data_IF_583667764717
#
_entry.id   IF_583667764717
#
_cell.length_a   1.000
_cell.length_b   1.000
_cell.length_c   1.000
_cell.angle_alpha   90.00
_cell.angle_beta   90.00
_cell.angle_gamma   90.00
#
_symmetry.space_group_name_H-M   'P 1'
#
loop_
_entity.id
_entity.type
_entity.pdbx_description
1 polymer ?
#
# COMPACT_ATOMS: atom_id res chain seq x y z
N UNK A 1 21.19 18.97 1.85
CA UNK A 1 20.50 19.92 1.29
C UNK A 1 19.50 20.25 2.27
N UNK A 2 19.43 21.50 2.72
CA UNK A 2 18.51 21.78 3.99
C UNK A 2 17.52 22.12 3.58
N UNK A 3 16.77 21.32 2.75
CA UNK A 3 15.24 21.46 1.90
C UNK A 3 15.39 20.08 1.63
N UNK A 4 15.17 19.09 2.17
CA UNK A 4 14.77 17.53 1.55
C UNK A 4 13.37 16.73 2.56
N UNK A 5 12.94 16.09 2.00
CA UNK A 5 11.64 15.45 2.45
C UNK A 5 10.59 16.22 3.46
N UNK A 6 9.93 16.77 2.66
CA UNK A 6 8.99 17.74 3.75
C UNK A 6 7.15 16.54 3.28
N UNK A 7 7.46 15.47 3.05
CA UNK A 7 6.44 13.91 2.85
C UNK A 7 5.69 13.79 4.10
N UNK A 8 4.58 13.30 4.20
CA UNK A 8 4.56 12.45 5.47
C UNK A 8 4.97 10.98 6.09
N UNK A 9 5.87 11.46 6.58
CA UNK A 9 6.19 10.18 6.99
C UNK A 9 4.45 9.09 7.24
N UNK A 10 4.77 7.88 7.09
CA UNK A 10 3.72 7.04 7.43
C UNK A 10 3.92 5.76 8.06
N UNK A 11 3.60 5.16 9.33
CA UNK A 11 3.62 3.82 9.65
C UNK A 11 2.08 3.81 9.24
N UNK A 12 2.25 2.43 8.79
CA UNK A 12 1.18 1.32 8.10
C UNK A 12 0.80 -0.07 8.61
N UNK A 13 0.09 0.15 9.03
CA UNK A 13 -0.35 -1.70 9.89
C UNK A 13 -1.64 -2.13 9.02
N UNK A 14 -1.38 -3.78 8.11
CA UNK A 14 -1.84 -4.14 7.66
C UNK A 14 -2.24 -5.57 7.89
N UNK A 15 -3.53 -5.62 7.90
CA UNK A 15 -4.22 -7.39 8.18
C UNK A 15 -5.07 -7.72 6.49
N UNK A 16 -4.75 -8.25 6.17
CA UNK A 16 -5.76 -8.90 4.56
C UNK A 16 -5.92 -10.50 4.90
N UNK A 17 -7.41 -10.08 4.63
CA UNK A 17 -8.20 -11.89 4.75
C UNK A 17 -8.22 -12.16 3.21
N UNK A 18 -8.33 -13.49 2.87
CA UNK A 18 -8.23 -13.72 1.62
C UNK A 18 -9.00 -15.71 1.88
N UNK A 19 -9.87 -15.95 0.91
CA UNK A 19 -10.25 -17.03 0.55
C UNK A 19 -9.72 -17.97 -0.28
N UNK A 20 -10.45 -19.72 0.42
CA UNK A 20 -9.34 -20.38 -0.46
C UNK A 20 -9.18 -20.48 -1.88
N UNK A 21 -10.45 -19.58 -2.35
CA UNK A 21 -10.85 -19.26 -3.22
C UNK A 21 -9.63 -18.40 -4.33
N UNK A 22 -9.00 -17.50 -3.44
CA UNK A 22 -8.15 -16.41 -3.86
C UNK A 22 -8.36 -15.22 -4.01
N UNK A 23 -10.03 -15.40 -3.18
CA UNK A 23 -11.18 -13.74 -3.36
C UNK A 23 -10.41 -13.01 -2.26
N UNK A 24 -10.08 -11.49 -1.86
CA UNK A 24 -9.63 -10.98 -1.06
C UNK A 24 -11.13 -10.73 -0.33
N UNK A 25 -10.92 -10.87 1.14
CA UNK A 25 -12.47 -10.96 2.27
C UNK A 25 -12.40 -10.00 3.02
N UNK A 26 -11.23 -9.50 3.77
CA UNK A 26 -11.20 -8.80 4.67
C UNK A 26 -9.74 -7.97 4.54
N UNK A 27 -10.35 -6.33 4.61
CA UNK A 27 -9.02 -5.63 4.44
C UNK A 27 -9.22 -4.81 6.65
N UNK A 28 -8.44 -4.83 7.47
CA UNK A 28 -8.01 -4.09 8.71
C UNK A 28 -6.83 -3.24 8.28
N UNK A 29 -7.17 -2.27 8.07
CA UNK A 29 -6.02 -1.01 7.89
C UNK A 29 -5.70 -0.28 8.99
N UNK A 30 -4.61 -0.11 9.65
CA UNK A 30 -4.54 1.50 10.63
C UNK A 30 -3.04 2.17 10.02
N UNK A 31 -3.11 3.62 9.80
CA UNK A 31 -2.73 4.53 8.99
C UNK A 31 -2.12 5.71 10.29
N UNK A 32 -1.26 6.08 10.38
CA UNK A 32 -0.30 6.64 11.48
C UNK A 32 0.11 7.93 10.46
N UNK A 33 -0.43 8.97 10.18
CA UNK A 33 0.95 9.76 9.42
C UNK A 33 1.26 10.98 10.66
N UNK A 34 2.58 11.43 10.26
CA UNK A 34 3.18 12.90 10.73
C UNK A 34 2.96 13.63 9.71
N UNK A 35 2.07 14.63 10.51
CA UNK A 35 1.36 15.88 9.75
C UNK A 35 1.78 17.09 9.93
N UNK A 36 3.20 16.85 11.03
CA UNK A 36 4.23 17.95 11.18
C UNK A 36 3.19 18.92 12.14
N UNK A 37 3.56 20.51 12.12
CA UNK A 37 3.45 20.86 13.41
C UNK A 37 1.58 21.77 13.21
N UNK A 38 1.38 21.71 12.06
CA UNK A 38 0.11 21.95 12.28
C UNK A 38 -1.14 21.27 10.94
N UNK A 39 -2.35 21.43 11.28
CA UNK A 39 -3.38 20.70 10.88
C UNK A 39 -3.57 20.81 9.63
N UNK A 40 -3.16 21.52 9.02
CA UNK A 40 -3.39 22.16 7.70
C UNK A 40 -4.36 21.38 7.08
N UNK A 41 -3.62 21.19 5.50
CA UNK A 41 -3.91 19.89 4.56
C UNK A 41 -3.87 17.91 5.06
N UNK A 42 -3.33 18.14 7.04
CA UNK A 42 -3.29 16.95 7.03
C UNK A 42 -4.51 15.74 6.90
N UNK A 43 -6.06 16.37 7.06
CA UNK A 43 -6.91 15.90 6.97
C UNK A 43 -7.21 15.13 5.87
N UNK A 44 -7.08 16.24 4.74
CA UNK A 44 -7.49 15.77 3.57
C UNK A 44 -6.36 14.65 2.57
N UNK A 45 -4.70 15.00 3.20
CA UNK A 45 -4.11 14.11 3.11
C UNK A 45 -4.59 12.53 3.56
N UNK A 46 -4.76 12.10 4.78
CA UNK A 46 -5.76 11.04 5.24
C UNK A 46 -6.91 10.89 4.64
N UNK A 47 -7.46 11.58 3.87
CA UNK A 47 -9.09 10.98 3.32
C UNK A 47 -8.41 10.17 2.34
N UNK A 48 -7.71 10.72 1.48
CA UNK A 48 -7.26 10.28 0.25
C UNK A 48 -6.11 8.43 0.55
N UNK A 49 -5.81 8.95 1.48
CA UNK A 49 -4.98 7.73 2.98
C UNK A 49 -6.03 6.40 2.73
N UNK A 50 -7.40 7.36 3.19
CA UNK A 50 -8.57 6.11 3.40
C UNK A 50 -9.00 5.19 2.12
N UNK A 51 -9.27 5.81 1.39
CA UNK A 51 -9.92 6.29 -0.07
C UNK A 51 -8.87 4.89 -0.59
N UNK A 52 -7.63 4.95 -0.56
CA UNK A 52 -6.99 4.58 -1.51
C UNK A 52 -6.54 2.87 -0.93
N UNK A 53 -6.70 2.96 0.69
CA UNK A 53 -6.07 1.74 1.45
C UNK A 53 -6.23 0.73 0.77
N UNK A 54 -7.34 0.66 0.46
CA UNK A 54 -7.34 -1.23 -0.29
C UNK A 54 -7.01 -1.38 -2.06
N UNK A 55 -6.43 -0.37 -2.49
CA UNK A 55 -6.19 -0.46 -3.54
C UNK A 55 -7.52 -0.99 -4.74
N UNK A 56 -6.46 -1.28 -5.71
CA UNK A 56 -7.64 -1.51 -7.37
C UNK A 56 -8.30 -2.99 -6.91
N UNK A 57 -8.78 -3.00 -5.52
CA UNK A 57 -9.06 -5.14 -5.24
C UNK A 57 -10.74 -4.84 -4.56
N UNK A 58 -11.29 -5.34 -4.85
CA UNK A 58 -12.95 -5.38 -4.50
C UNK A 58 -12.56 -6.46 -3.33
N UNK A 59 -12.38 -6.06 -1.63
CA UNK A 59 -12.96 -6.28 -0.46
C UNK A 59 -14.16 -5.93 0.19
N UNK A 60 -14.81 -6.80 -0.20
CA UNK A 60 -16.22 -6.85 1.09
C UNK A 60 -16.39 -6.09 2.30
N UNK A 61 -15.57 -6.30 2.88
CA UNK A 61 -15.53 -6.14 4.08
C UNK A 61 -14.54 -5.42 5.02
N UNK A 62 -14.04 -3.98 4.84
CA UNK A 62 -13.32 -2.52 5.30
C UNK A 62 -13.50 -2.65 6.23
N UNK A 63 -12.08 -2.58 7.37
CA UNK A 63 -12.01 -1.43 8.79
C UNK A 63 -10.73 -0.21 8.33
N UNK A 64 -10.75 0.95 7.94
CA UNK A 64 -9.92 1.88 8.01
C UNK A 64 -9.71 2.70 8.51
N UNK A 65 -8.93 2.96 9.17
CA UNK A 65 -8.35 4.03 10.31
C UNK A 65 -7.60 4.71 9.95
N UNK A 66 -7.24 6.20 9.81
CA UNK A 66 -5.85 6.78 9.55
C UNK A 66 -6.09 8.03 11.10
N UNK A 67 -4.97 8.32 11.46
CA UNK A 67 -4.75 9.20 12.53
C UNK A 67 -3.53 10.02 12.03
N UNK A 68 -3.72 11.12 12.48
CA UNK A 68 -3.01 12.65 12.09
C UNK A 68 -1.97 12.85 13.46
N UNK A 69 -0.79 12.44 12.71
CA UNK A 69 -0.16 12.78 14.37
C UNK A 69 0.66 14.54 14.61
N UNK A 70 0.41 15.31 15.22
CA UNK A 70 0.71 16.29 15.06
C UNK A 70 2.33 16.70 15.43
N UNK A 71 3.62 16.70 15.04
CA UNK A 71 5.09 16.30 15.33
C UNK A 71 5.73 17.62 15.57
N UNK A 72 6.76 17.29 15.71
CA UNK A 72 7.96 19.29 15.81
C UNK A 72 8.21 18.57 14.38
N UNK A 73 8.32 19.57 13.10
CA UNK A 73 8.78 19.85 12.05
C UNK A 73 10.03 20.69 11.87
N UNK A 74 11.05 20.29 11.72
CA UNK A 74 12.43 21.14 11.89
C UNK A 74 12.61 22.09 10.38
N UNK A 75 12.45 20.65 9.46
CA UNK A 75 12.87 21.29 7.82
C UNK A 75 11.73 21.71 7.00
N UNK A 76 10.52 21.84 7.52
CA UNK A 76 9.84 23.04 6.70
C UNK A 76 9.67 24.03 7.04
N UNK A 77 9.47 25.45 6.10
CA UNK A 77 9.50 26.61 6.30
C UNK A 77 8.06 26.66 7.48
N UNK A 78 8.26 27.72 8.82
CA UNK A 78 7.49 27.19 9.98
C UNK A 78 6.95 26.07 10.79
N UNK A 79 7.30 24.71 9.88
CA UNK A 79 7.22 23.41 10.81
C UNK A 79 6.06 22.84 9.96
N UNK A 80 5.69 23.36 8.31
CA UNK A 80 4.84 23.38 7.56
C UNK A 80 4.97 21.90 7.20
N UNK A 81 4.07 21.06 6.53
CA UNK A 81 4.34 19.79 5.51
C UNK A 81 4.07 20.10 4.10
N UNK A 82 4.60 19.06 2.90
CA UNK A 82 3.86 19.03 1.98
C UNK A 82 2.98 18.33 1.62
N UNK A 83 1.81 18.20 1.29
CA UNK A 83 0.63 17.68 0.32
C UNK A 83 1.22 16.42 -0.15
N UNK A 84 2.39 16.36 -0.56
CA UNK A 84 3.36 15.23 -1.39
C UNK A 84 3.35 13.52 -0.68
N UNK A 85 2.37 13.08 -1.13
CA UNK A 85 2.24 11.15 -1.90
C UNK A 85 1.68 11.22 -0.26
N UNK A 86 0.48 10.27 -0.48
CA UNK A 86 -0.23 9.22 0.43
C UNK A 86 0.87 7.76 0.48
N UNK A 87 0.95 7.31 1.50
CA UNK A 87 1.29 5.97 1.66
C UNK A 87 0.53 5.19 1.54
N UNK A 88 0.02 4.99 0.90
CA UNK A 88 -1.17 3.98 0.02
C UNK A 88 -0.91 2.58 -0.29
N UNK A 89 0.37 2.14 -1.04
CA UNK A 89 0.65 1.12 -1.55
C UNK A 89 0.87 0.10 -0.66
N UNK A 90 0.38 -0.35 0.66
CA UNK A 90 0.45 -1.42 1.84
C UNK A 90 0.22 -2.60 1.11
N UNK A 91 -1.25 -2.66 0.56
CA UNK A 91 -1.63 -4.21 0.13
C UNK A 91 -1.12 -4.79 -1.17
N UNK A 92 -0.49 -4.09 -1.72
CA UNK A 92 -0.27 -4.36 -3.08
C UNK A 92 1.29 -5.08 -3.11
N UNK A 93 2.74 -4.44 -2.36
CA UNK A 93 3.45 -5.35 -2.08
C UNK A 93 3.07 -6.69 -0.80
N UNK A 94 2.20 -6.50 -0.08
CA UNK A 94 2.14 -7.65 0.54
C UNK A 94 1.60 -8.61 -0.31
N UNK A 95 0.65 -8.30 -1.15
CA UNK A 95 -0.39 -9.73 -2.22
C UNK A 95 1.05 -10.08 -3.19
N UNK A 96 1.91 -9.48 -4.11
CA UNK A 96 2.73 -9.50 -4.68
C UNK A 96 3.92 -10.47 -4.34
N UNK A 97 3.97 -9.90 -2.84
CA UNK A 97 5.31 -10.94 -2.11
C UNK A 97 4.63 -12.34 -1.77
N UNK A 98 3.00 -12.34 -1.00
CA UNK A 98 2.65 -13.62 -0.95
C UNK A 98 2.45 -14.66 -2.52
N UNK A 99 2.65 -13.97 -3.66
CA UNK A 99 2.37 -14.86 -4.76
C UNK A 99 3.55 -15.36 -5.43
N UNK A 100 4.51 -14.23 -4.92
CA UNK A 100 5.91 -14.59 -5.13
C UNK A 100 6.66 -15.66 -4.32
N UNK A 101 6.00 -15.36 -2.84
CA UNK A 101 6.58 -16.71 -2.23
C UNK A 101 5.83 -17.97 -1.95
N UNK A 102 4.81 -18.28 -2.65
CA UNK A 102 3.75 -19.63 -3.11
C UNK A 102 3.95 -19.84 -4.24
N UNK A 103 4.19 -19.25 -5.11
CA UNK A 103 4.21 -19.82 -6.59
C UNK A 103 5.90 -19.63 -7.30
N UNK A 104 6.58 -18.96 -6.47
CA UNK A 104 7.99 -18.51 -7.37
C UNK A 104 7.76 -17.43 -8.67
N UNK A 105 6.93 -17.17 -8.52
CA UNK A 105 6.42 -15.98 -9.56
C UNK A 105 6.34 -14.47 -9.00
N UNK A 106 7.07 -13.86 -9.52
CA UNK A 106 7.21 -12.40 -9.31
C UNK A 106 6.37 -11.21 -10.31
N UNK A 107 5.34 -10.89 -9.75
CA UNK A 107 4.16 -10.17 -10.13
C UNK A 107 4.84 -8.30 -10.24
N UNK A 108 4.62 -7.53 -11.08
CA UNK A 108 5.62 -6.28 -11.14
C UNK A 108 3.88 -4.98 -11.60
N UNK A 109 3.02 -5.80 -11.72
CA UNK A 109 2.00 -4.79 -12.37
C UNK A 109 0.50 -5.57 -11.67
N UNK A 110 -0.31 -4.62 -11.17
CA UNK A 110 -1.56 -4.81 -10.67
C UNK A 110 -2.42 -4.56 -11.76
N UNK A 111 -3.48 -5.13 -11.63
CA UNK A 111 -4.29 -5.72 -10.91
C UNK A 111 -3.69 -7.03 -10.72
N UNK A 112 -2.94 -8.06 -9.90
CA UNK A 112 -3.28 -9.64 -9.89
C UNK A 112 -4.40 -10.27 -9.90
N UNK A 113 -4.56 -10.18 -10.89
CA UNK A 113 -6.24 -11.12 -11.31
C UNK A 113 -5.90 -12.77 -11.34
N UNK A 114 -6.48 -13.32 -11.29
CA UNK A 114 -6.24 -14.62 -11.40
C UNK A 114 -6.00 -15.14 -12.53
N UNK A 115 -6.37 -14.91 -13.62
CA UNK A 115 -6.09 -15.14 -15.30
C UNK A 115 -4.39 -14.43 -15.53
N UNK A 116 -4.25 -13.31 -14.52
CA UNK A 116 -3.28 -13.13 -14.92
C UNK A 116 -2.05 -13.80 -14.32
N UNK A 117 -2.75 -14.13 -12.96
CA UNK A 117 -1.61 -14.82 -11.90
C UNK A 117 -1.07 -16.32 -12.65
N UNK A 118 -2.25 -16.95 -13.49
CA UNK A 118 -2.04 -18.20 -14.45
C UNK A 118 -1.09 -18.12 -15.38
N UNK A 119 -1.29 -16.72 -16.15
CA UNK A 119 -0.31 -16.68 -17.51
C UNK A 119 0.65 -16.18 -16.88
N UNK A 120 0.98 -15.74 -16.39
CA UNK A 120 2.46 -15.75 -15.41
C UNK A 120 3.33 -16.74 -15.05
N UNK A 121 2.04 -17.33 -14.21
CA UNK A 121 2.76 -19.26 -13.92
C UNK A 121 3.19 -20.55 -14.87
N UNK A 122 2.33 -20.11 -16.00
CA UNK A 122 2.60 -20.69 -17.28
C UNK A 122 3.75 -19.98 -18.24
N UNK A 123 3.89 -19.32 -18.39
CA UNK A 123 5.03 -18.49 -18.52
C UNK A 123 6.58 -19.35 -17.75
N UNK A 124 6.67 -18.97 -16.63
CA UNK A 124 7.59 -19.14 -15.87
C UNK A 124 7.47 -20.94 -15.94
N UNK A 125 6.60 -21.59 -15.46
CA UNK A 125 6.97 -23.21 -16.43
C UNK A 125 7.79 -23.23 -17.44
N UNK A 126 6.75 -22.76 -18.33
CA UNK A 126 7.44 -23.01 -19.96
C UNK A 126 9.08 -22.58 -19.95
N UNK A 127 9.71 -21.79 -19.49
CA UNK A 127 10.82 -21.17 -19.24
C UNK A 127 12.09 -22.37 -18.22
N UNK A 128 11.04 -22.71 -17.32
CA UNK A 128 12.05 -24.24 -16.42
C UNK A 128 12.10 -25.64 -17.71
N UNK A 129 11.02 -25.47 -18.17
CA UNK A 129 11.20 -27.28 -19.15
C UNK A 129 12.34 -26.98 -20.47
N UNK A 130 12.21 -25.61 -20.83
CA UNK A 130 13.23 -25.87 -22.14
C UNK A 130 14.53 -25.00 -21.32
N UNK A 131 15.15 -25.39 -20.36
CA UNK A 131 16.32 -25.36 -19.81
C UNK A 131 17.27 -27.19 -19.33
N UNK A 132 16.23 -27.91 -19.41
CA UNK A 132 16.71 -29.24 -19.27
C UNK A 132 16.70 -30.07 -20.21
#
# INVERSE_FOLDING_TARGET
MLAGYKRHAARLHYRLGAQADGSLHALECRLYYDTGAYAHLGGEVLELALEHAAGPYRIPHTRIEALAITTIEETGPFGSKGIGEVGINGPLPAIAGAIEQALEVRMHQAPFTPPRVLAALEAHTGSRGDAA
#
